data_IF_197889086774
#
_entry.id   IF_197889086774
#
_cell.length_a   1.000
_cell.length_b   1.000
_cell.length_c   1.000
_cell.angle_alpha   90.00
_cell.angle_beta   90.00
_cell.angle_gamma   90.00
#
_symmetry.space_group_name_H-M   'P 1'
#
loop_
_entity.id
_entity.type
_entity.pdbx_description
1 polymer ?
#
# COMPACT_ATOMS: atom_id res chain seq x y z
N UNK A 1 -26.58 47.22 49.36
CA UNK A 1 -26.20 46.04 49.80
C UNK A 1 -26.89 45.02 48.93
N UNK A 2 -27.73 45.48 47.71
CA UNK A 2 -28.41 44.53 46.70
C UNK A 2 -27.40 45.05 45.43
N UNK A 3 -26.49 45.67 44.93
CA UNK A 3 -25.98 45.53 43.77
C UNK A 3 -24.58 44.86 43.56
N UNK A 4 -23.92 43.72 45.01
CA UNK A 4 -23.15 43.18 45.02
C UNK A 4 -23.54 41.55 44.94
N UNK A 5 -25.52 41.21 44.98
CA UNK A 5 -25.60 40.15 44.18
C UNK A 5 -25.96 40.06 42.95
N UNK A 6 -26.48 40.63 42.59
CA UNK A 6 -26.63 41.13 41.27
C UNK A 6 -25.46 41.07 40.20
N UNK A 7 -24.31 41.08 40.38
CA UNK A 7 -22.63 40.94 39.64
C UNK A 7 -22.33 39.71 39.81
N UNK A 8 -22.84 38.99 41.25
CA UNK A 8 -22.51 37.38 41.39
C UNK A 8 -23.11 36.01 40.85
N UNK A 9 -24.46 36.77 40.16
CA UNK A 9 -25.57 36.03 39.71
C UNK A 9 -25.25 35.83 38.36
N UNK A 10 -25.09 37.26 37.84
CA UNK A 10 -24.53 37.34 36.30
C UNK A 10 -23.10 36.60 35.80
N UNK A 11 -22.19 36.71 36.77
CA UNK A 11 -20.53 35.86 36.32
C UNK A 11 -21.04 34.57 36.46
N UNK A 12 -21.66 34.17 37.31
CA UNK A 12 -22.07 32.83 37.56
C UNK A 12 -22.85 31.82 36.38
N UNK A 13 -23.80 32.53 36.02
CA UNK A 13 -24.33 32.36 34.71
C UNK A 13 -23.65 32.44 33.55
N UNK A 14 -23.07 33.64 33.23
CA UNK A 14 -21.75 33.47 32.27
C UNK A 14 -20.81 32.28 32.03
N UNK A 15 -20.33 32.23 33.47
CA UNK A 15 -19.61 30.66 33.60
C UNK A 15 -20.67 29.86 33.54
N UNK A 16 -21.70 29.79 34.15
CA UNK A 16 -22.10 28.17 33.47
C UNK A 16 -22.83 28.25 32.01
N UNK A 17 -22.73 28.86 31.00
CA UNK A 17 -23.18 29.33 29.59
C UNK A 17 -22.21 29.09 29.24
N UNK A 18 -20.55 29.53 29.39
CA UNK A 18 -19.02 28.86 28.69
C UNK A 18 -18.79 27.24 28.97
N UNK A 19 -19.40 26.97 30.01
CA UNK A 19 -19.18 25.38 30.39
C UNK A 19 -20.17 24.63 29.61
N UNK A 20 -21.45 25.15 29.17
CA UNK A 20 -22.15 24.55 28.54
C UNK A 20 -21.78 24.14 26.78
N UNK A 21 -21.20 25.45 26.24
CA UNK A 21 -20.48 25.70 25.15
C UNK A 21 -19.58 24.73 25.06
N UNK A 22 -18.83 24.73 26.05
CA UNK A 22 -17.25 23.82 25.91
C UNK A 22 -18.47 22.11 25.91
N UNK A 23 -18.87 21.85 26.38
CA UNK A 23 -19.38 20.34 26.53
C UNK A 23 -19.97 20.07 25.47
N UNK A 24 -20.73 21.58 24.98
CA UNK A 24 -21.20 20.56 23.35
C UNK A 24 -20.76 20.65 22.17
N UNK A 25 -19.12 21.40 22.03
CA UNK A 25 -17.90 21.33 21.29
C UNK A 25 -17.15 19.83 21.46
N UNK A 26 -16.85 19.62 22.72
CA UNK A 26 -16.76 18.02 23.10
C UNK A 26 -17.26 17.21 22.43
N UNK A 27 -18.92 17.02 22.31
CA UNK A 27 -19.63 16.33 22.14
C UNK A 27 -19.85 16.29 20.54
N UNK A 28 -19.80 17.21 20.31
CA UNK A 28 -19.29 17.50 18.40
C UNK A 28 -18.38 16.66 18.24
N UNK A 29 -17.23 17.10 18.95
CA UNK A 29 -15.87 16.43 18.43
C UNK A 29 -15.77 14.89 18.87
N UNK A 30 -16.37 14.57 19.63
CA UNK A 30 -16.88 13.47 20.07
C UNK A 30 -17.72 12.62 18.72
N UNK A 31 -18.71 13.07 18.20
CA UNK A 31 -19.44 12.38 17.61
C UNK A 31 -19.07 12.17 16.10
N UNK A 32 -17.69 13.31 15.78
CA UNK A 32 -16.93 13.30 14.85
C UNK A 32 -16.54 11.96 14.25
N UNK A 33 -15.36 11.84 15.73
CA UNK A 33 -14.58 10.66 15.57
C UNK A 33 -15.36 9.62 15.50
N UNK A 34 -16.67 9.15 16.06
CA UNK A 34 -17.65 7.87 15.51
C UNK A 34 -17.76 7.65 14.18
N UNK A 35 -17.59 9.03 13.42
CA UNK A 35 -18.18 9.08 12.03
C UNK A 35 -16.91 8.54 10.98
N UNK A 36 -15.85 9.05 11.67
CA UNK A 36 -14.62 8.72 11.23
C UNK A 36 -14.24 7.02 11.35
N UNK A 37 -14.72 6.31 12.60
CA UNK A 37 -14.17 5.24 13.12
C UNK A 37 -15.37 4.23 12.29
N UNK A 38 -16.57 4.46 11.99
CA UNK A 38 -17.63 4.34 11.19
C UNK A 38 -17.34 3.83 9.72
N UNK A 39 -16.36 4.83 8.98
CA UNK A 39 -15.90 4.72 8.12
C UNK A 39 -15.09 3.80 7.60
N UNK A 40 -13.91 3.47 8.65
CA UNK A 40 -13.08 2.84 8.91
C UNK A 40 -13.07 1.32 8.43
N UNK A 41 -14.00 0.79 9.32
CA UNK A 41 -14.68 -0.47 9.39
C UNK A 41 -15.63 -0.91 8.57
N UNK A 42 -14.60 -2.02 7.57
CA UNK A 42 -15.70 -2.44 6.44
C UNK A 42 -17.26 -3.34 6.96
N UNK A 43 -17.46 -3.52 8.33
CA UNK A 43 -18.87 -4.43 8.42
C UNK A 43 -19.62 -3.11 9.48
N UNK A 44 -19.11 -1.93 9.29
CA UNK A 44 -19.81 -1.09 10.40
C UNK A 44 -21.13 -0.54 9.06
N UNK A 45 -22.52 -0.90 9.05
CA UNK A 45 -23.33 -0.04 8.51
C UNK A 45 -24.07 1.09 8.98
N UNK A 46 -24.38 2.62 8.08
CA UNK A 46 -24.33 3.76 8.72
C UNK A 46 -25.67 3.97 10.03
N UNK A 47 -26.18 3.11 10.25
CA UNK A 47 -27.51 2.67 11.75
C UNK A 47 -26.63 2.29 12.42
N UNK A 48 -25.39 1.68 12.80
CA UNK A 48 -24.85 1.62 13.62
C UNK A 48 -24.29 1.99 15.16
N UNK A 49 -25.05 1.55 16.82
CA UNK A 49 -24.77 1.91 17.80
C UNK A 49 -23.54 2.24 18.00
N UNK A 50 -23.22 3.54 18.99
CA UNK A 50 -21.77 3.68 19.58
C UNK A 50 -21.26 2.93 19.79
N UNK A 51 -22.19 1.95 20.81
CA UNK A 51 -20.93 0.43 21.20
C UNK A 51 -21.13 -0.55 20.26
N UNK A 52 -21.63 -0.85 19.42
CA UNK A 52 -21.27 -1.32 17.99
C UNK A 52 -20.17 -1.25 17.56
N UNK A 53 -20.04 0.26 17.17
CA UNK A 53 -18.74 0.72 16.65
C UNK A 53 -17.32 0.77 17.30
N UNK A 54 -17.52 0.80 18.71
CA UNK A 54 -16.70 0.72 19.36
C UNK A 54 -15.97 -0.77 19.24
N UNK A 55 -16.82 -1.82 19.37
CA UNK A 55 -16.79 -3.22 19.62
C UNK A 55 -16.26 -3.82 17.73
N UNK A 56 -16.91 -3.35 17.30
CA UNK A 56 -16.22 -3.65 15.59
C UNK A 56 -14.90 -3.14 15.50
N UNK A 57 -14.92 -1.75 15.98
CA UNK A 57 -13.40 -1.28 15.68
C UNK A 57 -12.18 -2.07 16.21
N UNK A 58 -12.50 -2.54 17.41
CA UNK A 58 -11.65 -3.53 18.10
C UNK A 58 -11.66 -4.94 17.61
N UNK A 59 -12.68 -5.48 17.74
CA UNK A 59 -12.33 -6.53 16.16
C UNK A 59 -11.52 -6.42 15.41
N UNK A 60 -11.93 -5.19 14.64
CA UNK A 60 -11.03 -5.41 12.98
C UNK A 60 -9.91 -5.12 13.49
N UNK A 61 -9.47 -4.19 14.47
CA UNK A 61 -7.79 -3.77 15.14
C UNK A 61 -6.97 -5.32 15.04
N UNK A 62 -7.74 -6.46 15.64
CA UNK A 62 -7.27 -7.40 16.39
C UNK A 62 -7.30 -8.57 14.85
N UNK A 63 -8.27 -8.18 14.10
CA UNK A 63 -8.41 -9.16 13.05
C UNK A 63 -7.17 -8.47 12.05
N UNK A 64 -6.99 -7.14 11.99
CA UNK A 64 -5.53 -6.60 11.13
C UNK A 64 -3.91 -7.29 11.95
N UNK A 65 -4.21 -7.04 12.81
CA UNK A 65 -2.95 -7.63 13.95
C UNK A 65 -2.72 -8.96 13.80
N UNK A 66 -3.37 -9.64 13.75
CA UNK A 66 -3.72 -11.54 13.26
C UNK A 66 -3.37 -11.49 11.65
N UNK A 67 -3.94 -10.76 10.89
CA UNK A 67 -3.23 -10.72 9.44
C UNK A 67 -1.99 -10.20 8.97
N UNK A 68 -1.47 -9.25 9.80
CA UNK A 68 -0.21 -8.60 9.46
C UNK A 68 1.01 -9.81 10.40
N UNK A 69 0.79 -10.82 11.66
CA UNK A 69 1.30 -11.80 11.48
C UNK A 69 1.62 -12.49 11.16
N UNK A 70 0.52 -12.73 10.38
CA UNK A 70 0.07 -13.98 9.33
C UNK A 70 1.17 -13.88 8.38
N UNK A 71 1.04 -12.56 8.07
CA UNK A 71 1.60 -12.26 6.35
C UNK A 71 3.10 -11.98 6.69
N UNK A 72 3.69 -11.60 7.83
CA UNK A 72 5.19 -11.77 8.29
C UNK A 72 5.69 -13.03 8.61
N UNK A 73 4.82 -13.79 8.94
CA UNK A 73 5.10 -15.54 9.35
C UNK A 73 5.22 -15.75 7.80
N UNK A 74 4.27 -15.86 7.20
CA UNK A 74 4.18 -16.25 5.94
C UNK A 74 5.36 -16.00 4.67
N UNK A 75 5.81 -14.29 5.48
CA UNK A 75 7.23 -14.39 4.42
C UNK A 75 8.66 -15.36 5.02
N UNK A 76 8.72 -15.33 6.09
CA UNK A 76 9.20 -16.31 6.97
C UNK A 76 9.50 -17.63 6.69
N UNK A 77 8.27 -18.51 6.39
CA UNK A 77 7.88 -19.59 6.75
C UNK A 77 8.22 -20.05 4.95
N UNK A 78 7.19 -19.34 4.14
CA UNK A 78 7.93 -19.10 2.61
C UNK A 78 9.54 -19.31 2.89
N UNK A 79 10.20 -20.44 2.19
CA UNK A 79 11.78 -20.25 1.33
C UNK A 79 11.02 -19.27 0.83
N UNK A 80 12.27 -18.35 0.87
CA UNK A 80 12.23 -17.53 -0.16
C UNK A 80 12.37 -18.03 -1.54
N UNK A 81 10.91 -18.20 -2.37
CA UNK A 81 10.64 -18.10 -3.65
C UNK A 81 11.25 -16.97 -4.14
N UNK A 82 12.59 -17.13 -4.78
CA UNK A 82 13.39 -15.47 -4.19
C UNK A 82 13.12 -14.54 -4.63
N UNK A 83 12.54 -13.48 -3.18
CA UNK A 83 13.11 -12.56 -3.01
C UNK A 83 14.74 -12.68 -2.65
N UNK A 84 15.57 -13.11 -3.75
CA UNK A 84 16.84 -13.22 -3.76
C UNK A 84 17.91 -11.77 -3.64
N UNK A 85 17.68 -11.32 -2.68
CA UNK A 85 18.59 -10.84 -2.37
C UNK A 85 20.04 -11.31 -2.46
N UNK A 86 20.16 -11.83 -3.38
CA UNK A 86 21.71 -12.43 -3.86
C UNK A 86 22.11 -11.54 -4.12
N UNK A 87 23.49 -10.87 -3.64
CA UNK A 87 24.50 -10.12 -3.58
C UNK A 87 25.67 -11.07 -4.22
N UNK A 88 25.76 -11.35 -5.54
CA UNK A 88 26.88 -11.16 -6.19
C UNK A 88 26.43 -11.51 -7.68
N UNK A 89 26.28 -10.28 -8.42
CA UNK A 89 27.57 -9.73 -9.41
C UNK A 89 26.89 -8.25 -10.34
N UNK A 90 27.43 -7.34 -10.60
CA UNK A 90 26.54 -6.11 -10.22
C UNK A 90 26.54 -5.13 -11.42
N UNK A 91 25.38 -6.05 -12.62
CA UNK A 91 25.20 -5.44 -13.81
C UNK A 91 23.68 -5.67 -14.22
N UNK A 92 23.48 -6.89 -13.63
CA UNK A 92 21.59 -7.11 -14.26
C UNK A 92 21.32 -8.06 -13.26
N UNK A 93 19.56 -8.10 -13.17
CA UNK A 93 18.84 -8.75 -12.40
C UNK A 93 17.77 -9.02 -13.25
N UNK A 94 17.33 -10.40 -13.36
CA UNK A 94 15.50 -10.58 -13.81
C UNK A 94 15.45 -11.71 -13.55
N UNK A 95 13.23 -10.79 -12.90
CA UNK A 95 12.40 -11.83 -12.33
C UNK A 95 11.70 -11.95 -13.16
N UNK A 96 10.71 -12.91 -13.17
CA UNK A 96 9.91 -13.81 -13.79
C UNK A 96 8.11 -13.84 -13.48
N UNK A 97 7.33 -13.86 -13.78
CA UNK A 97 6.02 -13.94 -12.91
C UNK A 97 5.32 -14.29 -14.20
N UNK A 98 4.55 -15.40 -14.08
CA UNK A 98 3.68 -16.10 -15.49
C UNK A 98 2.22 -16.33 -15.32
N UNK A 99 1.40 -16.22 -15.92
CA UNK A 99 -0.23 -16.39 -15.72
C UNK A 99 -0.25 -17.11 -17.37
N UNK A 100 -1.23 -18.00 -17.07
CA UNK A 100 -1.69 -18.67 -18.63
C UNK A 100 -0.97 -18.54 -19.59
N UNK A 101 -1.18 -16.95 -20.36
CA UNK A 101 -0.78 -16.35 -21.60
C UNK A 101 -0.43 -15.23 -21.38
N UNK A 102 0.38 -14.82 -20.42
CA UNK A 102 1.35 -13.72 -20.33
C UNK A 102 2.65 -13.93 -19.64
N UNK A 103 3.59 -13.33 -19.75
CA UNK A 103 4.88 -13.18 -19.23
C UNK A 103 5.19 -12.19 -18.24
N UNK A 104 4.94 -11.63 -17.13
CA UNK A 104 6.20 -10.56 -16.70
C UNK A 104 7.25 -10.68 -16.68
N UNK A 105 8.19 -9.61 -17.43
CA UNK A 105 9.81 -9.80 -17.19
C UNK A 105 9.95 -8.25 -16.56
N UNK A 106 10.35 -8.50 -15.07
CA UNK A 106 10.66 -7.16 -13.95
C UNK A 106 12.34 -7.32 -14.25
N UNK A 107 13.01 -6.72 -14.67
CA UNK A 107 14.18 -6.46 -15.01
C UNK A 107 14.79 -5.06 -14.35
N UNK A 108 16.06 -5.37 -13.69
CA UNK A 108 17.19 -4.02 -13.34
C UNK A 108 18.23 -4.22 -13.63
N UNK A 109 19.10 -3.08 -14.28
CA UNK A 109 20.31 -2.96 -15.29
C UNK A 109 21.24 -1.52 -14.29
N UNK A 110 22.19 -1.74 -14.72
CA UNK A 110 23.06 -0.48 -14.70
C UNK A 110 22.91 0.63 -15.93
N UNK A 111 22.23 1.69 -15.52
CA UNK A 111 22.56 2.68 -17.05
C UNK A 111 23.47 2.70 -17.69
N UNK A 112 23.60 2.16 -19.11
CA UNK A 112 24.22 1.99 -20.02
C UNK A 112 24.07 2.43 -21.40
N UNK A 113 24.15 3.51 -22.11
CA UNK A 113 24.13 3.47 -23.84
C UNK A 113 23.29 2.45 -24.33
N UNK A 114 22.58 2.09 -24.77
CA UNK A 114 21.99 1.47 -25.93
C UNK A 114 21.42 0.27 -24.80
N UNK A 115 21.74 0.26 -23.53
CA UNK A 115 20.72 -0.83 -22.71
C UNK A 115 19.45 -1.35 -23.25
N UNK A 116 18.66 -0.28 -23.41
CA UNK A 116 16.75 -0.23 -23.71
C UNK A 116 16.89 -1.09 -25.13
N UNK A 117 17.96 -0.45 -26.02
CA UNK A 117 18.10 -1.42 -27.75
C UNK A 117 18.03 -2.85 -27.23
N UNK A 118 19.39 -2.53 -26.97
CA UNK A 118 19.53 -4.52 -26.61
C UNK A 118 18.03 -5.35 -25.68
N UNK A 119 17.61 -4.86 -24.76
CA UNK A 119 16.90 -5.42 -24.10
C UNK A 119 15.70 -5.41 -25.67
N UNK A 120 14.95 -4.47 -26.08
CA UNK A 120 13.87 -4.52 -26.96
C UNK A 120 14.38 -5.20 -28.24
N UNK A 121 15.92 -5.53 -28.28
CA UNK A 121 16.17 -6.42 -29.07
C UNK A 121 15.79 -7.95 -28.91
N UNK A 122 16.25 -7.99 -27.29
CA UNK A 122 16.07 -9.78 -27.15
C UNK A 122 14.19 -10.26 -27.11
N UNK A 123 13.71 -8.67 -27.02
CA UNK A 123 11.74 -9.21 -26.97
C UNK A 123 11.38 -9.51 -28.41
N UNK A 124 12.05 -8.80 -29.71
CA UNK A 124 11.87 -8.76 -30.92
C UNK A 124 12.71 -10.06 -31.69
N UNK A 125 14.09 -10.68 -30.69
CA UNK A 125 14.08 -12.01 -31.88
C UNK A 125 13.80 -13.21 -30.97
N UNK A 126 12.96 -13.05 -30.31
CA UNK A 126 12.27 -14.22 -30.18
C UNK A 126 10.56 -14.00 -29.81
N UNK A 127 10.37 -12.99 -30.81
CA UNK A 127 8.81 -12.67 -31.25
C UNK A 127 8.05 -12.58 -29.74
N UNK A 128 8.58 -12.33 -28.83
CA UNK A 128 7.50 -11.94 -27.94
C UNK A 128 6.43 -10.70 -28.07
N UNK A 129 5.21 -10.71 -27.97
CA UNK A 129 4.79 -9.79 -28.51
C UNK A 129 4.31 -8.94 -27.11
N UNK A 130 5.33 -8.31 -26.86
CA UNK A 130 5.10 -6.94 -25.94
C UNK A 130 3.61 -6.48 -25.50
N UNK A 131 3.15 -6.54 -24.69
CA UNK A 131 1.72 -5.86 -24.51
C UNK A 131 2.03 -4.67 -23.41
N UNK A 132 2.79 -4.40 -22.72
CA UNK A 132 3.18 -2.80 -22.37
C UNK A 132 4.93 -3.11 -21.92
N UNK A 133 5.09 -2.23 -21.41
CA UNK A 133 6.66 -1.60 -20.92
C UNK A 133 6.47 -0.64 -20.00
N UNK A 134 7.02 -0.52 -18.83
CA UNK A 134 7.25 0.38 -18.10
C UNK A 134 8.97 0.56 -17.57
N UNK A 135 9.33 1.51 -17.86
CA UNK A 135 10.93 2.04 -18.32
C UNK A 135 11.27 3.26 -16.42
N UNK A 136 11.75 2.95 -15.45
CA UNK A 136 12.10 3.86 -14.37
C UNK A 136 13.44 3.94 -14.32
N UNK A 137 14.15 5.07 -14.67
CA UNK A 137 15.50 5.36 -14.34
C UNK A 137 16.02 5.97 -13.46
N UNK A 138 16.41 5.45 -12.11
CA UNK A 138 16.76 6.08 -10.88
C UNK A 138 17.72 5.97 -10.68
N UNK A 139 18.85 6.86 -10.11
CA UNK A 139 20.13 6.77 -9.25
C UNK A 139 21.00 5.66 -9.94
N UNK A 140 21.14 5.64 -11.49
CA UNK A 140 22.07 5.15 -12.46
C UNK A 140 21.71 3.56 -12.38
N UNK A 141 20.43 3.34 -12.12
CA UNK A 141 19.43 1.99 -12.36
C UNK A 141 18.46 2.49 -13.16
N UNK A 142 18.43 1.31 -14.61
CA UNK A 142 16.98 1.26 -14.78
C UNK A 142 16.22 0.00 -14.69
N UNK A 143 14.93 0.38 -14.47
CA UNK A 143 14.26 -0.36 -14.18
C UNK A 143 13.14 -0.49 -15.29
N UNK A 144 13.12 -2.11 -15.44
CA UNK A 144 12.32 -2.34 -16.40
C UNK A 144 11.57 -3.29 -16.84
N UNK A 145 9.82 -3.10 -16.41
CA UNK A 145 8.96 -4.00 -16.68
C UNK A 145 8.48 -4.37 -17.80
N UNK A 146 8.14 -5.65 -18.52
CA UNK A 146 8.17 -5.89 -19.65
C UNK A 146 6.61 -7.15 -19.81
N UNK A 147 5.58 -6.25 -19.90
CA UNK A 147 4.12 -7.64 -19.78
C UNK A 147 3.87 -8.02 -21.76
N UNK A 148 4.70 -9.48 -21.87
CA UNK A 148 4.08 -10.20 -23.10
C UNK A 148 3.45 -11.09 -23.19
N UNK A 149 2.75 -11.29 -23.88
CA UNK A 149 1.70 -12.52 -24.30
C UNK A 149 2.96 -13.65 -24.82
N UNK A 150 2.74 -14.84 -23.83
CA UNK A 150 3.58 -15.89 -24.54
C UNK A 150 3.63 -17.60 -24.61
N UNK A 151 3.17 -18.21 -25.29
CA UNK A 151 3.09 -19.45 -25.31
C UNK A 151 4.58 -20.23 -24.99
N UNK A 152 4.50 -20.38 -23.85
CA UNK A 152 5.44 -21.48 -22.69
C UNK A 152 6.50 -21.49 -22.58
N UNK A 153 7.12 -21.92 -24.60
CA UNK A 153 8.53 -22.59 -24.29
C UNK A 153 9.50 -21.13 -24.56
N UNK A 154 9.17 -20.21 -25.16
CA UNK A 154 10.66 -19.28 -25.35
C UNK A 154 10.89 -18.14 -24.19
N UNK A 155 9.61 -18.01 -23.00
CA UNK A 155 10.14 -17.19 -22.16
C UNK A 155 11.28 -17.41 -21.06
N UNK A 156 11.86 -19.05 -21.12
CA UNK A 156 13.25 -18.97 -20.09
C UNK A 156 14.58 -18.97 -21.10
N UNK A 157 13.85 -18.32 -22.26
CA UNK A 157 15.47 -18.64 -23.39
C UNK A 157 15.42 -16.70 -23.27
N UNK A 158 14.32 -16.19 -23.58
CA UNK A 158 14.11 -14.34 -23.30
C UNK A 158 14.37 -14.30 -21.66
N UNK A 159 14.26 -14.83 -20.74
CA UNK A 159 14.84 -14.42 -19.61
C UNK A 159 16.31 -14.93 -19.42
N UNK A 160 17.06 -15.92 -20.07
CA UNK A 160 18.56 -16.34 -20.48
C UNK A 160 19.45 -14.96 -20.96
N UNK A 161 18.77 -15.09 -22.16
CA UNK A 161 19.34 -13.89 -22.69
C UNK A 161 19.36 -12.24 -22.48
N UNK A 162 18.17 -11.75 -21.71
CA UNK A 162 17.80 -10.58 -20.65
C UNK A 162 19.29 -10.89 -19.55
N UNK A 163 19.29 -11.78 -18.83
CA UNK A 163 20.35 -12.14 -17.65
C UNK A 163 22.09 -12.11 -18.53
N UNK A 164 21.93 -12.22 -20.10
CA UNK A 164 23.50 -12.13 -20.51
C UNK A 164 23.95 -10.56 -21.11
N UNK A 165 22.46 -9.55 -20.96
CA UNK A 165 23.11 -8.23 -20.68
C UNK A 165 23.79 -7.20 -19.88
#
# INVERSE_FOLDING_TARGET
MEQQVLTSAKRKRGEHDTQVIYERLRREKAADYYTVLQSLVPTLFPKATRSKIIEETVRYIKHLEGKLDFLKQQQRVQPAQPLQLTQRNPTSTVHLAMSRDMALFSMSFTSRPGLLCRVLQVFETHFAGALTATIISASGISWITVTACEVGASVDRIKRDLMAI
#
